data_IF_228431977477
#
_entry.id   IF_228431977477
#
_cell.length_a   1.000
_cell.length_b   1.000
_cell.length_c   1.000
_cell.angle_alpha   90.00
_cell.angle_beta   90.00
_cell.angle_gamma   90.00
#
_symmetry.space_group_name_H-M   'P 1'
#
loop_
_entity.id
_entity.type
_entity.pdbx_description
1 polymer ?
#
# COMPACT_ATOMS: atom_id res chain seq x y z
N UNK A 1 -26.97 13.77 -38.94
CA UNK A 1 -27.29 14.19 -37.52
C UNK A 1 -25.84 13.88 -36.61
N UNK A 2 -25.11 14.66 -36.37
CA UNK A 2 -23.93 14.13 -35.41
C UNK A 2 -25.03 13.95 -34.18
N UNK A 3 -24.26 12.77 -33.16
CA UNK A 3 -24.40 11.58 -32.36
C UNK A 3 -24.31 13.17 -31.31
N UNK A 4 -25.42 13.18 -30.24
CA UNK A 4 -24.67 14.41 -29.16
C UNK A 4 -23.69 13.74 -28.03
N UNK A 5 -22.93 14.61 -27.55
CA UNK A 5 -21.65 14.12 -26.60
C UNK A 5 -22.48 13.11 -25.48
N UNK A 6 -21.86 12.50 -24.53
CA UNK A 6 -22.38 12.44 -23.63
C UNK A 6 -22.04 13.64 -22.56
N UNK A 7 -23.47 13.73 -21.56
CA UNK A 7 -22.89 14.56 -20.28
C UNK A 7 -22.61 14.18 -19.44
N UNK A 8 -21.04 14.35 -18.72
CA UNK A 8 -20.12 13.82 -17.66
C UNK A 8 -22.17 14.50 -16.27
N UNK A 9 -21.80 13.70 -15.69
CA UNK A 9 -22.78 13.22 -14.20
C UNK A 9 -21.96 13.49 -12.93
N UNK A 10 -20.90 12.61 -13.08
CA UNK A 10 -19.84 12.14 -12.16
C UNK A 10 -18.41 11.45 -12.77
N UNK A 11 -17.37 11.79 -12.50
CA UNK A 11 -15.94 11.30 -12.43
C UNK A 11 -15.21 10.76 -10.98
N UNK A 12 -14.88 10.14 -10.34
CA UNK A 12 -14.55 9.66 -9.02
C UNK A 12 -13.37 9.16 -9.21
N UNK A 13 -12.12 9.47 -8.49
CA UNK A 13 -11.37 8.28 -7.87
C UNK A 13 -11.83 7.75 -7.01
N UNK A 14 -11.47 6.40 -6.61
CA UNK A 14 -11.66 5.97 -5.38
C UNK A 14 -11.58 4.72 -5.05
N UNK A 15 -11.12 4.14 -3.90
CA UNK A 15 -10.01 2.72 -4.23
C UNK A 15 -11.47 1.74 -4.58
N UNK A 16 -12.84 1.96 -4.47
CA UNK A 16 -13.62 0.52 -4.80
C UNK A 16 -15.05 1.11 -5.16
N UNK A 17 -15.35 0.91 -6.10
CA UNK A 17 -16.61 1.18 -7.29
C UNK A 17 -17.14 -0.45 -7.63
N UNK A 18 -18.43 -0.45 -6.91
CA UNK A 18 -19.22 -1.39 -7.18
C UNK A 18 -21.16 -1.62 -7.36
N UNK A 19 -21.97 -2.36 -8.15
CA UNK A 19 -23.19 -2.34 -7.65
C UNK A 19 -23.75 -3.27 -6.42
N UNK A 20 -24.05 -3.09 -5.76
CA UNK A 20 -24.82 -3.55 -4.68
C UNK A 20 -26.04 -5.21 -5.33
N UNK A 21 -25.45 -6.09 -4.32
CA UNK A 21 -26.61 -7.15 -5.50
C UNK A 21 -27.69 -6.79 -4.76
N UNK A 22 -28.38 -7.53 -5.68
CA UNK A 22 -30.13 -7.14 -5.77
C UNK A 22 -31.19 -5.41 -5.57
N UNK A 23 -30.06 -4.53 -5.24
CA UNK A 23 -30.28 -3.46 -5.56
C UNK A 23 -30.49 -2.48 -6.93
N UNK A 24 -29.09 -2.54 -7.08
CA UNK A 24 -28.32 -2.30 -8.76
C UNK A 24 -27.63 -0.92 -8.12
N UNK A 25 -28.00 -0.42 -6.84
CA UNK A 25 -27.31 0.48 -6.76
C UNK A 25 -26.23 0.88 -6.71
N UNK A 26 -25.23 2.44 -6.77
CA UNK A 26 -23.46 1.96 -6.96
C UNK A 26 -22.90 2.08 -5.73
N UNK A 27 -22.31 1.53 -4.44
CA UNK A 27 -21.48 1.89 -3.52
C UNK A 27 -20.19 2.56 -3.97
N UNK A 28 -19.60 3.49 -3.86
CA UNK A 28 -18.53 3.91 -3.99
C UNK A 28 -17.58 4.41 -3.03
N UNK A 29 -16.53 3.53 -2.43
CA UNK A 29 -15.94 3.55 -1.22
C UNK A 29 -14.23 4.69 -1.58
N UNK A 30 -13.88 5.19 -0.53
CA UNK A 30 -12.81 5.59 -0.40
C UNK A 30 -12.42 6.55 -1.58
N UNK A 31 -13.47 7.75 -1.77
CA UNK A 31 -13.24 8.45 -2.99
C UNK A 31 -11.47 9.58 -2.89
N UNK A 32 -11.31 10.10 -3.31
CA UNK A 32 -10.32 10.60 -2.81
C UNK A 32 -9.77 11.72 -4.10
N UNK A 33 -8.59 12.85 -3.71
CA UNK A 33 -8.07 13.56 -4.94
C UNK A 33 -6.21 13.94 -4.39
N UNK A 34 -6.09 12.69 -3.53
CA UNK A 34 -4.74 13.16 -3.55
C UNK A 34 -4.40 11.23 -3.53
N UNK A 35 -2.98 10.78 -3.62
CA UNK A 35 -2.29 9.90 -3.54
C UNK A 35 -1.25 9.82 -2.91
N UNK A 36 -1.02 9.49 -1.81
CA UNK A 36 0.40 9.20 -0.78
C UNK A 36 0.96 8.26 -1.36
N UNK A 37 2.42 8.83 -2.04
CA UNK A 37 3.66 7.56 -1.86
C UNK A 37 4.63 7.66 -1.12
N UNK A 38 4.84 6.85 0.03
CA UNK A 38 5.85 6.67 0.71
C UNK A 38 7.52 6.70 0.09
N UNK A 39 7.63 6.67 -1.57
CA UNK A 39 8.96 6.56 -2.02
C UNK A 39 8.39 6.64 -3.76
N UNK A 40 9.12 7.31 -4.40
CA UNK A 40 9.25 7.42 -5.71
C UNK A 40 10.20 6.46 -6.84
N UNK A 41 9.83 6.08 -7.54
CA UNK A 41 8.82 5.86 -8.28
C UNK A 41 7.75 4.91 -7.48
N UNK A 42 6.29 5.23 -7.68
CA UNK A 42 5.84 4.99 -6.35
C UNK A 42 4.13 3.93 -7.57
N UNK A 43 4.32 2.91 -7.38
CA UNK A 43 2.99 2.50 -8.50
C UNK A 43 2.15 1.83 -7.42
N UNK A 44 0.57 2.33 -8.05
CA UNK A 44 -0.73 2.20 -7.13
C UNK A 44 -0.79 0.60 -7.62
N UNK A 45 -0.99 -0.03 -6.71
CA UNK A 45 -1.73 -1.66 -7.40
C UNK A 45 -2.99 -1.92 -7.33
N UNK A 46 -3.79 -0.88 -6.82
CA UNK A 46 -5.22 -0.72 -7.91
C UNK A 46 -5.79 0.43 -7.06
N UNK A 47 -6.77 1.27 -8.01
CA UNK A 47 -7.68 1.89 -7.73
C UNK A 47 -9.60 2.09 -8.56
N UNK A 48 -9.79 3.24 -8.54
CA UNK A 48 -11.06 2.86 -9.56
C UNK A 48 -11.08 4.13 -9.82
N UNK A 49 -11.60 4.53 -11.37
CA UNK A 49 -12.60 5.66 -11.63
C UNK A 49 -13.91 5.17 -11.76
N UNK A 50 -14.68 5.81 -11.08
CA UNK A 50 -15.88 5.69 -11.43
C UNK A 50 -17.05 6.59 -12.35
N UNK A 51 -17.64 6.57 -12.87
CA UNK A 51 -17.85 7.60 -14.06
C UNK A 51 -19.42 7.02 -14.54
N UNK A 52 -20.15 8.45 -14.55
CA UNK A 52 -21.68 8.26 -14.70
C UNK A 52 -21.87 9.57 -15.74
N UNK A 53 -22.59 8.89 -17.06
CA UNK A 53 -23.00 9.74 -17.87
C UNK A 53 -24.35 9.98 -18.21
N UNK A 54 -24.95 11.14 -19.04
CA UNK A 54 -26.45 10.88 -19.45
C UNK A 54 -26.05 11.63 -20.72
N UNK A 55 -27.73 11.87 -21.05
CA UNK A 55 -27.89 12.57 -22.69
C UNK A 55 -27.13 11.82 -23.76
N UNK A 56 -26.85 10.49 -23.64
CA UNK A 56 -26.34 10.32 -25.15
C UNK A 56 -27.31 8.79 -25.02
N UNK A 57 -27.35 8.52 -27.00
CA UNK A 57 -27.73 7.05 -27.12
C UNK A 57 -26.68 6.73 -28.18
N UNK A 58 -27.03 4.99 -28.16
CA UNK A 58 -26.12 4.38 -28.85
C UNK A 58 -24.70 3.87 -28.54
N UNK A 59 -23.91 3.35 -28.80
CA UNK A 59 -22.60 2.83 -28.34
C UNK A 59 -21.62 3.62 -28.53
N UNK A 60 -20.83 3.73 -27.62
CA UNK A 60 -19.38 4.72 -27.68
C UNK A 60 -18.32 3.85 -27.11
N UNK A 61 -16.75 3.97 -27.31
CA UNK A 61 -15.79 3.37 -27.09
C UNK A 61 -15.49 4.96 -26.21
N UNK A 62 -14.98 5.48 -24.68
CA UNK A 62 -14.66 5.78 -23.84
C UNK A 62 -12.89 5.53 -23.75
N UNK A 63 -12.36 6.47 -23.22
CA UNK A 63 -10.97 6.74 -22.96
C UNK A 63 -10.94 7.37 -21.91
N UNK A 64 -10.03 6.46 -21.03
CA UNK A 64 -9.47 7.40 -19.58
C UNK A 64 -8.18 7.81 -19.48
N UNK A 65 -7.60 8.57 -19.54
CA UNK A 65 -6.03 8.85 -19.50
C UNK A 65 -5.43 9.36 -18.53
N UNK A 66 -4.61 8.92 -17.88
CA UNK A 66 -3.81 9.75 -16.86
C UNK A 66 -2.59 10.45 -17.20
N UNK A 67 -2.42 12.15 -16.93
CA UNK A 67 -1.44 12.72 -17.64
C UNK A 67 -0.68 13.11 -16.24
N UNK A 68 0.77 13.29 -16.27
CA UNK A 68 1.44 14.38 -15.61
C UNK A 68 0.92 16.24 -15.73
N UNK A 69 1.59 16.44 -14.99
CA UNK A 69 1.79 17.78 -15.00
C UNK A 69 2.19 18.35 -16.47
N UNK A 70 3.18 17.77 -17.14
CA UNK A 70 4.04 17.92 -18.22
C UNK A 70 3.19 17.24 -19.32
N UNK A 71 1.77 17.14 -19.03
CA UNK A 71 0.94 16.43 -20.20
C UNK A 71 1.11 15.32 -20.56
N UNK A 72 2.23 14.60 -20.32
CA UNK A 72 3.32 12.99 -20.59
C UNK A 72 1.79 12.14 -20.22
N UNK A 73 1.71 10.95 -21.04
CA UNK A 73 0.57 9.87 -20.48
C UNK A 73 1.23 8.91 -19.45
N UNK A 74 1.00 8.92 -18.29
CA UNK A 74 0.79 7.90 -17.49
C UNK A 74 0.57 6.83 -17.62
N UNK A 75 -0.71 6.83 -17.58
CA UNK A 75 -1.87 5.50 -18.37
C UNK A 75 -2.94 5.63 -18.90
N UNK A 76 -3.49 4.38 -19.33
CA UNK A 76 -4.62 4.94 -20.24
C UNK A 76 -5.27 3.35 -20.78
N UNK A 77 -7.13 3.60 -20.42
CA UNK A 77 -7.86 2.49 -20.65
C UNK A 77 -9.03 2.85 -21.58
N UNK A 78 -9.26 1.79 -22.16
CA UNK A 78 -10.61 1.79 -22.94
C UNK A 78 -11.46 1.21 -22.16
N UNK A 79 -12.61 1.41 -22.67
CA UNK A 79 -14.35 0.85 -22.14
C UNK A 79 -15.32 0.73 -23.43
N UNK A 80 -15.52 0.09 -23.71
CA UNK A 80 -17.00 0.08 -24.64
C UNK A 80 -18.34 0.04 -23.59
N UNK A 81 -19.14 1.18 -24.23
CA UNK A 81 -20.32 1.24 -23.72
C UNK A 81 -20.86 0.63 -25.36
N UNK A 82 -21.91 -0.51 -24.36
CA UNK A 82 -23.09 -0.92 -25.61
C UNK A 82 -24.03 -0.13 -25.71
N UNK A 83 -24.92 -0.62 -27.12
CA UNK A 83 -26.10 0.50 -27.29
C UNK A 83 -26.92 0.52 -25.87
N UNK A 84 -27.12 1.85 -25.68
CA UNK A 84 -28.47 1.93 -24.32
C UNK A 84 -29.33 3.29 -25.07
N UNK A 85 -30.05 2.97 -24.52
CA UNK A 85 -31.54 3.46 -24.38
C UNK A 85 -30.93 5.03 -24.08
N UNK A 86 -31.64 6.64 -23.70
CA UNK A 86 -31.86 7.17 -23.44
C UNK A 86 -31.70 7.26 -21.88
N UNK A 87 -30.55 7.49 -21.04
CA UNK A 87 -30.86 7.28 -20.06
C UNK A 87 -29.22 7.66 -19.04
N UNK A 88 -29.09 7.22 -18.08
CA UNK A 88 -27.88 7.05 -17.10
C UNK A 88 -26.93 6.42 -17.17
N UNK A 89 -25.54 5.93 -17.52
CA UNK A 89 -24.75 5.07 -17.99
C UNK A 89 -24.09 5.78 -16.61
N UNK A 90 -23.54 4.31 -16.18
CA UNK A 90 -22.55 3.94 -14.82
C UNK A 90 -21.75 2.96 -14.80
N UNK A 91 -20.47 2.98 -14.56
CA UNK A 91 -19.18 1.96 -14.79
C UNK A 91 -17.92 2.55 -14.35
N UNK A 92 -17.11 1.38 -14.31
CA UNK A 92 -16.41 1.78 -13.01
C UNK A 92 -14.85 1.12 -13.81
N UNK A 93 -14.05 2.02 -14.01
CA UNK A 93 -13.01 1.72 -14.53
C UNK A 93 -11.63 1.09 -13.66
N UNK A 94 -11.16 -0.22 -13.76
CA UNK A 94 -10.02 -0.37 -12.46
C UNK A 94 -8.75 0.24 -12.91
N UNK A 95 -8.38 1.29 -12.52
CA UNK A 95 -6.57 1.80 -12.50
C UNK A 95 -5.77 -0.15 -11.91
N UNK A 96 -4.71 -0.33 -12.71
CA UNK A 96 -3.64 -1.16 -11.66
C UNK A 96 -1.84 -1.42 -12.08
N UNK A 97 -1.56 -1.63 -11.38
CA UNK A 97 0.07 -1.18 -11.62
C UNK A 97 0.50 0.31 -12.30
N UNK A 98 -0.63 1.30 -11.90
CA UNK A 98 -0.23 2.36 -12.75
C UNK A 98 0.86 2.99 -11.37
N UNK A 99 2.59 3.48 -12.35
CA UNK A 99 3.50 4.03 -11.94
C UNK A 99 3.41 6.06 -12.21
N UNK A 100 3.62 6.05 -10.90
CA UNK A 100 3.88 7.83 -10.61
C UNK A 100 5.29 7.95 -10.57
N UNK A 101 6.23 8.38 -11.55
CA UNK A 101 7.31 8.34 -11.26
C UNK A 101 7.56 9.71 -10.69
N UNK A 102 7.31 10.51 -10.50
CA UNK A 102 7.14 12.32 -9.54
C UNK A 102 6.24 12.47 -8.99
N UNK A 103 6.34 13.11 -7.49
CA UNK A 103 5.20 14.05 -7.08
C UNK A 103 4.59 14.57 -7.88
N UNK A 104 3.65 15.61 -8.23
CA UNK A 104 2.96 16.77 -8.41
C UNK A 104 1.63 16.51 -9.26
N UNK A 105 0.70 17.49 -9.83
CA UNK A 105 -0.93 17.02 -10.16
C UNK A 105 -0.33 16.30 -11.52
N UNK A 106 -2.17 15.19 -11.36
CA UNK A 106 -2.20 15.07 -12.63
C UNK A 106 -3.69 14.89 -12.90
N UNK A 107 -3.90 14.74 -14.10
CA UNK A 107 -4.87 14.59 -14.86
C UNK A 107 -5.60 13.70 -15.05
N UNK A 108 -6.51 13.36 -14.97
CA UNK A 108 -7.91 12.06 -15.35
C UNK A 108 -8.31 12.63 -16.48
N UNK A 109 -8.37 12.32 -17.76
CA UNK A 109 -8.89 12.34 -18.71
C UNK A 109 -10.05 11.59 -19.09
N UNK A 110 -11.50 11.90 -19.35
CA UNK A 110 -12.31 11.03 -20.16
C UNK A 110 -12.53 11.45 -21.63
N UNK A 111 -12.02 10.83 -22.43
CA UNK A 111 -12.47 10.97 -23.92
C UNK A 111 -13.78 9.89 -24.40
N UNK A 112 -13.97 10.95 -25.24
CA UNK A 112 -14.65 10.24 -26.29
C UNK A 112 -14.39 10.11 -28.05
N UNK A 113 -13.30 8.84 -28.43
CA UNK A 113 -12.22 9.09 -29.83
C UNK A 113 -11.43 9.97 -29.29
N UNK A 114 -11.19 11.65 -29.96
CA UNK A 114 -10.77 12.74 -29.52
C UNK A 114 -11.37 13.55 -28.49
N UNK A 115 -12.15 14.23 -28.51
CA UNK A 115 -12.91 14.90 -27.89
C UNK A 115 -12.95 14.94 -26.10
N UNK A 116 -12.49 15.53 -25.64
CA UNK A 116 -12.52 15.84 -24.34
C UNK A 116 -13.39 15.90 -23.75
N UNK A 117 -14.14 14.93 -23.10
CA UNK A 117 -15.68 15.32 -22.52
C UNK A 117 -15.26 15.87 -20.73
N UNK A 118 -14.53 15.33 -20.04
CA UNK A 118 -14.10 16.45 -18.68
C UNK A 118 -12.37 15.68 -18.77
N UNK A 119 -12.13 16.64 -17.45
CA UNK A 119 -10.98 16.66 -16.77
C UNK A 119 -10.67 16.82 -15.65
N UNK A 120 -10.78 15.82 -14.74
CA UNK A 120 -10.28 16.21 -12.98
C UNK A 120 -8.76 15.90 -12.74
N UNK A 121 -8.15 16.73 -11.67
CA UNK A 121 -7.14 16.60 -11.42
C UNK A 121 -7.02 16.04 -9.91
N UNK A 122 -6.18 15.35 -9.60
CA UNK A 122 -5.57 15.21 -8.64
C UNK A 122 -4.25 14.77 -7.87
N UNK A 123 -3.88 14.69 -7.15
CA UNK A 123 -2.33 14.73 -6.22
C UNK A 123 -1.61 13.35 -6.36
N UNK A 124 -0.29 13.67 -7.02
CA UNK A 124 0.41 12.21 -6.28
C UNK A 124 1.61 13.55 -5.51
N UNK A 125 1.16 12.93 -3.90
CA UNK A 125 2.39 13.34 -2.74
C UNK A 125 3.26 12.32 -2.49
N UNK A 126 5.10 12.94 -1.81
CA UNK A 126 5.39 11.84 -1.54
C UNK A 126 4.94 12.75 0.14
N UNK A 127 4.72 11.23 0.65
CA UNK A 127 4.70 11.36 2.38
C UNK A 127 5.74 11.10 2.64
N UNK A 128 6.66 12.43 3.35
CA UNK A 128 7.63 12.07 4.42
C UNK A 128 7.17 11.07 5.42
N UNK A 129 7.68 9.94 5.77
CA UNK A 129 7.27 9.06 7.21
C UNK A 129 7.24 10.26 8.35
N UNK A 130 6.66 10.30 8.95
CA UNK A 130 6.60 11.15 10.37
C UNK A 130 6.99 10.26 11.29
N UNK A 131 8.22 10.40 11.83
CA UNK A 131 9.30 9.77 12.71
C UNK A 131 8.59 9.78 14.15
N UNK A 132 7.86 10.79 14.87
CA UNK A 132 7.13 10.36 16.04
C UNK A 132 6.36 9.78 15.81
N UNK A 133 5.00 9.91 14.69
CA UNK A 133 4.16 8.23 14.72
C UNK A 133 4.61 7.29 14.30
N UNK A 134 5.82 6.96 13.65
CA UNK A 134 6.67 5.98 13.72
C UNK A 134 6.46 5.05 14.81
N UNK A 135 7.49 6.24 15.73
CA UNK A 135 7.85 5.94 17.05
C UNK A 135 7.07 5.01 17.81
N UNK A 136 6.06 6.40 17.73
CA UNK A 136 5.10 5.50 18.54
C UNK A 136 3.65 4.62 18.06
N UNK A 137 4.18 3.84 17.26
CA UNK A 137 3.53 2.88 16.37
C UNK A 137 4.17 1.90 17.02
N UNK A 138 5.49 1.62 16.45
CA UNK A 138 6.69 0.71 17.35
C UNK A 138 6.54 0.69 18.52
N UNK A 139 6.28 1.66 19.77
CA UNK A 139 6.63 1.22 20.86
C UNK A 139 4.82 0.70 21.57
N UNK A 140 4.04 0.86 20.60
CA UNK A 140 2.34 0.38 20.67
C UNK A 140 2.49 -1.02 20.32
N UNK A 141 3.45 -1.23 19.39
CA UNK A 141 3.21 -2.98 19.04
C UNK A 141 4.62 -3.88 20.11
N UNK A 142 5.82 -3.00 20.40
CA UNK A 142 6.15 -3.83 21.62
C UNK A 142 5.66 -3.48 22.77
N UNK A 143 4.82 -2.68 22.95
CA UNK A 143 3.98 -2.91 23.97
C UNK A 143 2.99 -4.18 24.57
N UNK A 144 2.16 -4.15 23.27
CA UNK A 144 1.45 -5.02 23.06
C UNK A 144 1.92 -6.67 22.63
N UNK A 145 3.22 -6.73 21.87
CA UNK A 145 3.62 -7.59 21.85
C UNK A 145 4.98 -8.75 22.62
N UNK A 146 5.54 -7.59 23.19
CA UNK A 146 7.06 -7.58 23.42
C UNK A 146 7.13 -8.66 25.20
N UNK A 147 6.22 -9.03 25.64
CA UNK A 147 5.93 -10.12 26.81
C UNK A 147 5.80 -10.96 26.60
N UNK A 148 4.75 -11.03 25.19
CA UNK A 148 4.67 -12.98 24.70
C UNK A 148 6.27 -13.32 23.98
N UNK A 149 6.47 -12.35 23.15
CA UNK A 149 7.99 -12.75 22.72
C UNK A 149 8.99 -12.97 23.42
N UNK A 150 8.85 -12.15 24.75
CA UNK A 150 10.16 -12.36 25.86
C UNK A 150 9.65 -13.71 26.42
N UNK A 151 8.83 -14.27 26.52
CA UNK A 151 8.03 -15.62 27.25
C UNK A 151 8.50 -16.93 25.92
N UNK A 152 8.58 -16.39 24.93
CA UNK A 152 9.11 -17.48 24.20
C UNK A 152 10.54 -17.27 23.58
N UNK A 153 11.30 -16.40 23.97
CA UNK A 153 12.63 -16.49 24.02
C UNK A 153 13.02 -17.22 24.96
N UNK A 154 12.30 -16.93 25.94
CA UNK A 154 12.95 -17.92 27.86
C UNK A 154 12.72 -19.28 27.27
N UNK A 155 11.70 -19.96 26.26
CA UNK A 155 12.10 -21.16 26.16
C UNK A 155 12.43 -21.51 25.29
N UNK A 156 13.06 -20.87 24.11
CA UNK A 156 14.10 -20.92 23.47
C UNK A 156 15.58 -21.25 24.26
N UNK A 157 15.97 -20.19 25.19
CA UNK A 157 17.29 -20.34 25.77
C UNK A 157 17.16 -21.63 26.70
N UNK A 158 15.65 -21.90 27.37
CA UNK A 158 15.85 -22.80 28.17
C UNK A 158 16.32 -24.54 27.57
N UNK A 159 16.17 -24.47 26.18
CA UNK A 159 16.26 -25.65 25.42
C UNK A 159 17.99 -25.37 25.00
N UNK A 160 18.04 -24.30 24.28
CA UNK A 160 19.66 -23.55 23.47
C UNK A 160 19.88 -22.32 24.50
N UNK A 161 20.78 -22.91 25.69
CA UNK A 161 20.94 -21.33 26.31
C UNK A 161 21.97 -20.59 25.44
N UNK A 162 22.78 -20.71 24.73
CA UNK A 162 23.67 -20.05 23.97
C UNK A 162 23.26 -19.33 23.05
N UNK A 163 21.82 -19.45 22.23
CA UNK A 163 20.75 -18.88 21.43
C UNK A 163 20.76 -17.70 21.78
N UNK A 164 20.84 -17.07 20.26
CA UNK A 164 20.45 -15.60 19.95
C UNK A 164 19.29 -15.44 19.30
N UNK A 165 17.92 -15.38 19.80
CA UNK A 165 16.72 -15.41 19.29
C UNK A 165 15.97 -13.89 19.31
N UNK A 166 15.80 -13.71 18.10
CA UNK A 166 14.75 -12.24 18.21
C UNK A 166 13.80 -12.54 18.38
N UNK A 167 13.23 -11.22 17.93
CA UNK A 167 11.76 -11.07 18.18
C UNK A 167 11.44 -10.13 16.71
N UNK A 168 10.67 -10.56 16.29
CA UNK A 168 10.16 -9.94 15.21
C UNK A 168 8.44 -9.37 15.64
N UNK A 169 8.33 -8.49 14.91
CA UNK A 169 7.10 -7.96 15.14
C UNK A 169 7.35 -6.81 13.64
N UNK A 170 6.40 -7.01 13.12
CA UNK A 170 5.58 -6.92 11.71
C UNK A 170 4.32 -5.90 11.71
N UNK A 171 4.12 -4.49 11.37
CA UNK A 171 2.73 -3.73 11.24
C UNK A 171 1.94 -4.24 9.85
N UNK A 172 0.84 -4.16 10.35
CA UNK A 172 -0.17 -4.77 9.00
C UNK A 172 -0.06 -3.89 7.84
N UNK A 173 0.35 -2.70 7.97
CA UNK A 173 1.30 -1.74 6.93
C UNK A 173 2.45 -1.87 5.62
N UNK A 174 3.77 -2.61 7.16
CA UNK A 174 5.03 -2.71 6.85
C UNK A 174 4.30 -4.64 5.95
N UNK A 175 4.00 -5.31 6.25
CA UNK A 175 3.45 -6.59 5.67
C UNK A 175 2.95 -6.18 3.94
N UNK A 176 2.59 -4.59 3.95
CA UNK A 176 2.28 -4.57 2.30
C UNK A 176 2.83 -3.77 1.71
N UNK A 177 4.32 -3.61 2.47
CA UNK A 177 5.13 -2.90 1.55
C UNK A 177 5.84 -3.46 0.55
N UNK A 178 6.21 -3.19 -0.40
CA UNK A 178 6.62 -4.24 -2.03
C UNK A 178 8.36 -5.08 -1.36
N UNK A 179 8.78 -4.09 -0.78
CA UNK A 179 10.36 -4.22 -0.24
C UNK A 179 9.97 -5.34 0.55
N UNK A 180 9.69 -4.99 1.67
CA UNK A 180 9.31 -6.26 3.04
C UNK A 180 8.50 -7.81 2.84
N UNK A 181 7.43 -7.50 1.68
CA UNK A 181 6.87 -8.97 1.41
C UNK A 181 8.27 -9.59 0.14
N UNK A 182 8.77 -8.48 -0.69
CA UNK A 182 9.63 -9.16 -1.57
C UNK A 182 10.65 -9.97 -0.09
N UNK A 183 11.61 -9.36 0.98
CA UNK A 183 12.15 -10.06 1.57
C UNK A 183 12.06 -11.01 2.12
N UNK A 184 10.47 -10.95 3.10
CA UNK A 184 9.85 -11.91 3.59
C UNK A 184 9.86 -13.64 2.70
N UNK A 185 9.28 -13.38 1.39
CA UNK A 185 9.15 -14.47 0.64
C UNK A 185 10.56 -14.61 0.24
N UNK A 186 11.61 -13.71 -0.05
CA UNK A 186 12.89 -14.56 -0.06
C UNK A 186 13.88 -15.05 0.90
N UNK A 187 12.77 -14.91 2.30
CA UNK A 187 13.36 -16.10 3.56
C UNK A 187 12.50 -16.74 3.63
N UNK A 188 11.13 -16.84 3.72
CA UNK A 188 10.47 -17.95 4.35
C UNK A 188 9.33 -18.77 2.99
N UNK A 189 9.52 -18.54 1.83
CA UNK A 189 9.05 -18.72 0.47
C UNK A 189 7.71 -18.44 0.43
N UNK A 190 7.20 -17.33 0.90
CA UNK A 190 5.80 -16.97 0.42
C UNK A 190 5.59 -15.63 1.00
N UNK A 191 4.34 -14.71 0.55
CA UNK A 191 4.09 -13.79 1.37
C UNK A 191 4.01 -13.57 2.56
N UNK A 192 4.05 -12.68 3.51
CA UNK A 192 3.34 -12.27 4.23
C UNK A 192 1.82 -12.20 4.41
N UNK A 193 1.29 -12.65 5.35
CA UNK A 193 -0.21 -11.87 6.03
C UNK A 193 -0.60 -10.57 5.73
N UNK A 194 -1.39 -10.44 5.45
CA UNK A 194 -2.08 -9.05 5.25
C UNK A 194 -2.34 -8.46 6.51
N UNK A 195 -1.50 -8.78 7.76
CA UNK A 195 -1.71 -8.93 9.31
C UNK A 195 -0.74 -8.42 10.17
N UNK A 196 -1.07 -7.83 11.35
CA UNK A 196 0.46 -7.95 12.05
C UNK A 196 1.12 -9.57 12.11
N UNK A 197 2.18 -9.10 12.02
CA UNK A 197 2.96 -10.61 12.34
C UNK A 197 4.07 -10.53 13.45
N UNK A 198 3.86 -11.83 14.28
CA UNK A 198 4.48 -11.67 15.57
C UNK A 198 5.25 -13.24 15.63
N UNK A 199 6.69 -13.07 15.81
CA UNK A 199 7.34 -14.41 15.43
C UNK A 199 8.98 -14.58 16.01
N UNK A 200 9.56 -15.44 16.25
CA UNK A 200 10.84 -15.19 16.88
C UNK A 200 11.78 -15.38 15.42
N UNK A 201 13.16 -15.47 15.09
CA UNK A 201 13.87 -15.79 14.34
C UNK A 201 15.37 -15.90 15.36
N UNK A 202 16.19 -16.33 14.29
CA UNK A 202 17.78 -15.97 14.86
C UNK A 202 18.46 -14.92 13.95
N UNK A 203 19.08 -14.67 14.09
CA UNK A 203 19.86 -13.27 13.83
C UNK A 203 20.74 -13.03 11.78
N UNK A 204 20.74 -13.92 11.43
CA UNK A 204 21.23 -14.67 10.33
C UNK A 204 20.12 -14.35 9.48
N UNK A 205 18.65 -15.09 10.10
CA UNK A 205 17.92 -14.71 9.15
C UNK A 205 16.96 -13.21 9.36
N UNK A 206 16.95 -12.59 10.19
CA UNK A 206 17.07 -11.22 10.43
C UNK A 206 17.54 -10.37 9.43
N UNK A 207 18.85 -10.41 9.13
CA UNK A 207 20.02 -9.64 8.53
C UNK A 207 19.89 -10.19 6.83
N UNK A 208 19.07 -11.45 6.60
CA UNK A 208 18.73 -12.09 5.16
C UNK A 208 17.05 -11.13 4.70
N UNK A 209 16.71 -10.88 5.88
CA UNK A 209 15.20 -10.00 5.48
C UNK A 209 15.33 -8.43 5.44
N UNK A 210 16.50 -8.31 6.29
CA UNK A 210 16.81 -6.76 6.17
C UNK A 210 17.75 -6.35 5.11
N UNK A 211 17.79 -7.35 4.52
CA UNK A 211 18.74 -7.68 3.13
C UNK A 211 19.78 -6.24 2.69
N UNK A 212 20.03 -5.29 2.06
CA UNK A 212 21.03 -4.34 2.05
C UNK A 212 20.36 -3.37 2.93
N UNK A 213 19.95 -3.38 4.19
CA UNK A 213 19.83 -2.03 4.83
C UNK A 213 20.46 -3.24 6.08
N UNK A 214 20.90 -4.06 6.42
CA UNK A 214 21.09 -4.96 7.44
C UNK A 214 22.43 -4.34 7.70
N UNK A 215 23.36 -3.77 6.99
CA UNK A 215 24.74 -3.73 7.74
C UNK A 215 24.57 -1.97 8.57
N UNK A 216 23.35 -1.49 8.47
CA UNK A 216 22.73 -0.22 8.85
C UNK A 216 22.67 -0.49 10.78
N UNK A 217 22.26 -1.66 10.81
CA UNK A 217 21.74 -2.33 11.50
C UNK A 217 22.35 -3.43 12.82
N UNK A 218 23.48 -3.67 11.74
CA UNK A 218 24.37 -4.59 12.93
C UNK A 218 24.61 -4.52 14.26
N UNK A 219 25.05 -3.01 14.53
CA UNK A 219 25.10 -2.36 15.95
C UNK A 219 23.80 -2.48 16.36
N UNK A 220 23.02 -2.13 16.05
CA UNK A 220 20.95 -2.44 16.52
C UNK A 220 20.85 -3.75 17.42
N UNK A 221 21.68 -4.80 16.45
CA UNK A 221 21.65 -6.10 16.70
C UNK A 221 22.17 -6.20 17.98
N UNK A 222 23.61 -6.08 18.03
CA UNK A 222 24.29 -6.17 19.54
C UNK A 222 23.40 -5.51 20.63
N UNK A 223 22.85 -6.01 21.40
CA UNK A 223 22.42 -5.68 22.70
C UNK A 223 23.71 -4.24 23.19
N UNK A 224 22.72 -3.58 23.75
CA UNK A 224 24.19 -2.55 24.42
C UNK A 224 24.36 -3.39 26.00
N UNK A 225 23.46 -4.57 26.61
CA UNK A 225 23.81 -4.31 28.12
C UNK A 225 23.94 -5.95 28.48
N UNK A 226 25.48 -6.81 27.76
CA UNK A 226 25.69 -8.70 27.18
C UNK A 226 26.39 -8.58 28.83
N UNK A 227 26.17 -7.88 29.64
CA UNK A 227 26.46 -8.13 30.99
C UNK A 227 25.35 -8.06 31.88
N UNK A 228 24.58 -8.24 31.30
CA UNK A 228 22.80 -8.25 32.35
C UNK A 228 22.45 -9.58 32.33
N UNK A 229 23.02 -10.45 31.30
CA UNK A 229 21.90 -11.79 31.08
C UNK A 229 21.52 -11.74 29.87
N UNK A 230 20.53 -12.65 29.37
CA UNK A 230 19.78 -12.44 28.30
C UNK A 230 19.33 -11.70 27.95
N UNK A 231 19.50 -10.83 26.83
CA UNK A 231 18.55 -9.67 26.18
C UNK A 231 18.00 -9.98 25.13
N UNK A 232 16.87 -9.98 24.89
CA UNK A 232 15.84 -10.00 23.87
C UNK A 232 15.93 -8.94 23.07
N UNK A 233 16.44 -9.07 21.45
CA UNK A 233 16.16 -7.67 20.72
C UNK A 233 14.97 -8.12 20.44
N UNK A 234 13.90 -6.94 19.76
CA UNK A 234 12.90 -7.01 19.05
C UNK A 234 12.74 -6.02 17.97
N UNK A 235 13.26 -6.52 16.66
CA UNK A 235 13.05 -5.80 15.75
C UNK A 235 11.29 -5.62 15.24
N UNK A 236 10.94 -4.41 15.28
CA UNK A 236 9.76 -3.61 14.68
C UNK A 236 9.85 -3.49 13.39
N UNK A 237 9.16 -3.85 12.65
CA UNK A 237 9.14 -3.32 11.16
C UNK A 237 7.64 -2.39 11.18
N UNK A 238 7.84 -0.92 10.29
CA UNK A 238 7.17 0.07 10.06
C UNK A 238 6.70 0.13 8.51
N UNK A 239 5.99 0.87 8.40
CA UNK A 239 5.89 1.35 7.13
C UNK A 239 7.46 2.18 6.29
N UNK A 240 8.10 2.40 7.16
CA UNK A 240 9.27 2.58 6.84
C UNK A 240 10.50 2.13 6.88
N UNK A 241 10.27 1.08 7.78
CA UNK A 241 11.59 0.37 8.37
C UNK A 241 11.71 -0.39 9.63
N UNK A 242 12.87 -0.37 9.89
CA UNK A 242 12.98 -1.61 11.27
C UNK A 242 13.14 -0.11 12.55
N UNK A 243 12.69 -0.58 13.60
CA UNK A 243 12.80 -0.10 14.82
C UNK A 243 12.95 -1.18 15.77
N UNK A 244 13.90 -1.20 16.63
CA UNK A 244 14.23 -1.79 17.81
C UNK A 244 13.90 -1.46 19.30
N UNK A 245 13.69 -2.56 19.78
CA UNK A 245 13.35 -2.54 21.36
C UNK A 245 14.17 -3.79 22.27
N UNK A 246 14.43 -3.64 23.35
CA UNK A 246 15.36 -5.07 24.02
C UNK A 246 14.76 -4.89 25.57
N UNK A 247 14.80 -6.28 25.76
CA UNK A 247 13.99 -7.12 26.94
C UNK A 247 14.84 -7.29 27.86
N UNK A 248 14.98 -7.59 29.08
CA UNK A 248 15.94 -8.15 29.31
C UNK A 248 15.10 -9.25 30.09
N UNK A 249 15.82 -10.39 30.01
CA UNK A 249 15.30 -11.89 30.89
C UNK A 249 15.73 -11.87 32.35
N UNK A 250 15.32 -11.65 33.32
CA UNK A 250 15.39 -11.86 34.98
C UNK A 250 15.58 -13.21 35.08
#
# INVERSE_FOLDING_TARGET
>A
MARPQPQLVALLLCDQAFQQAGSSKWCIIGVFDALHAPAMPFTVPLFHAYVALSDFTGDTELELVVRDEEGAVVHALRGKIPPLPMGLFQYTFPFSGVEFKKPGVHTLELLDGKALISLRSFRVQSVEPDPEKENAEAEALDKQHGARLLADAREVWAEHPDAKPIGLIASAEATQTPWFRQAFAGVFGGAPPNAIFVGMLDSPTLLRLMGDQGERFHDALEPPFEHVGHVLTVAIVTRSGFKFAYHVAD
#
